data_IF_540253641793
#
_entry.id   IF_540253641793
#
_cell.length_a   1.000
_cell.length_b   1.000
_cell.length_c   1.000
_cell.angle_alpha   90.00
_cell.angle_beta   90.00
_cell.angle_gamma   90.00
#
_symmetry.space_group_name_H-M   'P 1'
#
loop_
_entity.id
_entity.type
_entity.pdbx_description
1 polymer ?
#
# COMPACT_ATOMS: atom_id res chain seq x y z
N UNK A 1 -3.32 7.93 -12.72
CA UNK A 1 -2.89 9.08 -11.82
C UNK A 1 -4.62 9.15 -11.60
N UNK A 2 -5.29 9.63 -12.56
CA UNK A 2 -6.59 9.53 -12.87
C UNK A 2 -8.00 8.70 -12.47
N UNK A 3 -7.46 7.14 -12.66
CA UNK A 3 -8.01 6.16 -12.43
C UNK A 3 -8.10 6.17 -10.67
N UNK A 4 -6.95 5.79 -10.14
CA UNK A 4 -7.10 5.86 -8.63
C UNK A 4 -7.95 7.28 -7.84
N UNK A 5 -7.64 8.24 -8.40
CA UNK A 5 -9.01 9.28 -7.93
C UNK A 5 -10.28 9.06 -8.26
N UNK A 6 -10.58 8.35 -8.93
CA UNK A 6 -12.20 7.37 -9.56
C UNK A 6 -12.50 6.48 -8.62
N UNK A 7 -11.05 5.77 -8.17
CA UNK A 7 -11.84 4.29 -7.46
C UNK A 7 -11.55 4.88 -6.17
N UNK A 8 -10.75 5.85 -5.27
CA UNK A 8 -11.19 6.56 -4.43
C UNK A 8 -12.00 7.07 -4.16
N UNK A 9 -12.69 7.71 -5.10
CA UNK A 9 -14.47 7.99 -5.07
C UNK A 9 -15.34 7.62 -5.26
N UNK A 10 -15.44 5.95 -6.15
CA UNK A 10 -16.37 5.46 -5.93
C UNK A 10 -16.68 4.21 -5.20
N UNK A 11 -15.58 3.94 -4.27
CA UNK A 11 -15.65 3.05 -2.50
C UNK A 11 -15.15 4.09 -1.27
N UNK A 12 -16.27 4.28 -0.77
CA UNK A 12 -16.42 5.21 0.42
C UNK A 12 -15.25 4.54 1.33
N UNK A 13 -15.25 3.23 1.27
CA UNK A 13 -14.20 2.41 2.34
C UNK A 13 -12.60 2.02 1.58
N UNK A 14 -12.57 2.61 0.42
CA UNK A 14 -10.97 2.27 -0.60
C UNK A 14 -10.07 3.01 0.02
N UNK A 15 -10.42 3.99 0.67
CA UNK A 15 -9.42 4.54 1.27
C UNK A 15 -8.82 4.24 2.67
N UNK A 16 -9.57 3.67 3.66
CA UNK A 16 -9.43 2.74 4.66
C UNK A 16 -8.75 1.12 4.68
N UNK A 17 -9.52 1.24 4.05
CA UNK A 17 -8.48 -0.30 3.00
C UNK A 17 -7.32 0.17 2.81
N UNK A 18 -6.86 0.79 1.74
CA UNK A 18 -5.57 1.18 1.22
C UNK A 18 -5.04 2.41 2.44
N UNK A 19 -5.16 2.56 3.38
CA UNK A 19 -4.34 2.89 4.58
C UNK A 19 -4.10 1.89 5.72
N UNK A 20 -4.91 0.74 5.38
CA UNK A 20 -4.19 -0.51 6.50
C UNK A 20 -3.72 -1.16 5.48
N UNK A 21 -3.78 -1.03 4.23
CA UNK A 21 -2.66 -2.05 3.62
C UNK A 21 -1.16 -1.17 3.45
N UNK A 22 -1.25 0.12 3.24
CA UNK A 22 0.13 0.91 3.81
C UNK A 22 0.60 0.47 4.62
N UNK A 23 0.11 0.27 5.97
CA UNK A 23 0.42 0.31 7.09
C UNK A 23 0.92 -1.25 7.48
N UNK A 24 0.30 -2.30 6.82
CA UNK A 24 0.88 -3.56 6.97
C UNK A 24 1.76 -3.80 5.75
N UNK A 25 1.83 -3.57 4.81
CA UNK A 25 3.47 -3.09 4.29
C UNK A 25 4.45 -2.56 5.03
N UNK A 26 4.03 -1.61 5.57
CA UNK A 26 4.99 -0.53 6.39
C UNK A 26 5.67 -1.80 7.14
N UNK A 27 4.68 -2.47 8.09
CA UNK A 27 5.68 -3.43 9.07
C UNK A 27 5.80 -4.29 8.09
N UNK A 28 5.89 -4.82 7.13
CA UNK A 28 6.58 -5.93 6.43
C UNK A 28 7.79 -5.68 6.03
N UNK A 29 7.84 -4.68 5.52
CA UNK A 29 9.24 -3.76 5.34
C UNK A 29 10.03 -3.73 6.33
N UNK A 30 9.35 -2.91 7.14
CA UNK A 30 10.67 -3.07 8.84
C UNK A 30 10.89 -3.98 9.27
N UNK A 31 10.08 -5.80 9.49
CA UNK A 31 10.41 -6.67 9.85
C UNK A 31 11.62 -7.22 8.89
N UNK A 32 11.19 -7.10 7.27
CA UNK A 32 12.15 -7.55 5.83
C UNK A 32 13.82 -7.13 6.26
N UNK A 33 14.07 -5.69 6.15
CA UNK A 33 14.89 -4.98 6.55
C UNK A 33 15.68 -4.92 8.01
N UNK A 34 15.49 -5.78 8.94
CA UNK A 34 15.60 -5.89 10.38
C UNK A 34 15.61 -3.99 10.95
N UNK A 35 14.57 -3.25 10.74
CA UNK A 35 14.66 -2.10 10.80
C UNK A 35 14.68 -1.15 12.36
N UNK A 36 16.01 -0.40 12.09
CA UNK A 36 15.62 0.56 13.56
C UNK A 36 14.75 1.97 13.06
N UNK A 37 14.69 2.10 14.55
CA UNK A 37 13.97 3.86 14.39
C UNK A 37 15.18 4.55 13.64
N UNK A 38 16.08 4.69 13.77
CA UNK A 38 16.73 5.46 12.66
C UNK A 38 16.77 5.20 11.10
N UNK A 39 16.18 4.10 10.73
CA UNK A 39 16.06 3.99 9.25
C UNK A 39 13.80 4.10 8.94
N UNK A 40 13.51 4.88 9.96
CA UNK A 40 12.52 4.65 9.56
C UNK A 40 12.00 5.71 8.31
N UNK A 41 12.84 6.52 7.96
CA UNK A 41 12.39 6.95 6.39
C UNK A 41 12.56 6.11 5.14
N UNK A 42 13.70 5.75 5.40
CA UNK A 42 14.01 4.36 4.41
C UNK A 42 12.96 3.09 4.39
N UNK A 43 12.55 2.65 5.61
CA UNK A 43 10.84 2.14 5.59
C UNK A 43 9.97 2.65 4.79
N UNK A 44 9.52 4.15 4.81
CA UNK A 44 8.82 4.33 4.47
C UNK A 44 8.67 4.81 3.22
N UNK A 45 10.38 5.41 2.56
CA UNK A 45 10.28 5.24 1.08
C UNK A 45 10.05 4.17 0.62
N UNK A 46 10.40 2.96 1.06
CA UNK A 46 10.79 1.40 0.41
C UNK A 46 8.98 1.65 0.25
N UNK A 47 8.23 1.76 1.23
CA UNK A 47 6.81 1.50 1.23
C UNK A 47 6.11 2.17 0.06
N UNK A 48 5.94 3.74 0.28
CA UNK A 48 5.74 4.55 -0.97
C UNK A 48 6.45 3.62 -2.51
N UNK A 49 7.43 3.36 -2.47
CA UNK A 49 7.85 3.06 -3.67
C UNK A 49 7.10 1.69 -4.10
N UNK A 50 6.61 0.57 -3.14
CA UNK A 50 6.58 -0.54 -3.29
C UNK A 50 4.46 -0.07 -3.69
N UNK A 51 3.96 0.34 -2.61
CA UNK A 51 2.90 0.68 -3.14
C UNK A 51 2.23 1.62 -4.75
N UNK A 52 3.25 2.63 -4.74
CA UNK A 52 3.30 2.79 -5.76
C UNK A 52 3.41 2.59 -7.23
N UNK A 53 4.25 1.55 -7.00
CA UNK A 53 4.67 0.76 -8.30
C UNK A 53 2.90 -0.28 -8.13
N UNK A 54 2.93 -0.99 -7.02
CA UNK A 54 1.07 -1.81 -7.22
C UNK A 54 0.43 -0.71 -7.73
N UNK A 55 -0.16 0.57 -7.48
CA UNK A 55 -1.29 1.22 -7.90
C UNK A 55 -0.76 1.80 -9.31
N UNK A 56 -0.19 1.59 -9.80
CA UNK A 56 0.50 2.09 -11.48
C UNK A 56 0.50 0.33 -12.39
N UNK A 57 -0.05 -0.36 -11.82
CA UNK A 57 -0.22 -1.34 -12.65
C UNK A 57 -1.50 -1.44 -13.31
N UNK A 58 -1.67 -1.73 -14.97
CA UNK A 58 -2.97 -1.35 -15.68
C UNK A 58 -4.50 -2.14 -15.42
N UNK A 59 -3.66 -3.05 -13.90
CA UNK A 59 -5.31 -4.05 -14.04
C UNK A 59 -5.43 -4.04 -12.73
N UNK A 60 -4.67 -2.71 -11.65
CA UNK A 60 -5.63 -2.14 -10.77
C UNK A 60 -7.17 -1.64 -10.83
N UNK A 61 -7.86 -2.12 -11.25
CA UNK A 61 -9.57 -1.48 -11.10
C UNK A 61 -10.09 -1.28 -9.78
N UNK A 62 -9.60 -2.24 -8.58
CA UNK A 62 -10.61 -2.27 -6.66
C UNK A 62 -9.31 -2.06 -6.25
N UNK A 63 -9.28 -1.67 -5.26
CA UNK A 63 -8.43 -1.72 -3.71
C UNK A 63 -7.62 -3.38 -3.79
N UNK A 64 -8.97 -4.20 -3.59
CA UNK A 64 -9.01 -5.63 -3.94
C UNK A 64 -7.66 -6.24 -4.46
N UNK A 65 -7.40 -5.68 -5.75
CA UNK A 65 -6.92 -6.22 -6.73
C UNK A 65 -5.35 -6.29 -6.52
N UNK A 66 -5.31 -5.29 -5.41
CA UNK A 66 -3.41 -4.63 -5.00
C UNK A 66 -2.65 -6.38 -4.48
N UNK A 67 -1.63 -6.87 -4.98
CA UNK A 67 -1.09 -7.94 -4.42
C UNK A 67 -1.06 -7.22 -3.26
N UNK A 68 -0.89 -6.39 -2.57
CA UNK A 68 -0.78 -6.27 -1.02
C UNK A 68 -2.16 -6.05 -0.01
N UNK A 69 -2.93 -6.56 -0.65
CA UNK A 69 -4.43 -6.72 -0.29
C UNK A 69 -4.59 -7.90 0.74
N UNK A 70 -3.84 -8.71 0.15
CA UNK A 70 -3.57 -10.42 0.63
C UNK A 70 -2.68 -10.32 2.27
N UNK A 71 -1.91 -8.76 2.31
CA UNK A 71 -1.48 -8.88 3.95
C UNK A 71 -2.61 -8.37 5.29
N UNK A 72 -4.11 -7.93 4.29
CA UNK A 72 -5.10 -7.76 5.22
C UNK A 72 -5.63 -8.89 6.13
N UNK A 73 -5.20 -10.22 5.47
CA UNK A 73 -5.44 -11.53 5.97
C UNK A 73 -4.70 -11.97 6.12
N UNK A 74 -4.08 -12.29 7.05
CA UNK A 74 -2.95 -12.56 7.75
C UNK A 74 -3.25 -12.68 8.90
#
# INVERSE_FOLDING_TARGET
MLMLVLLLVEDEEAFDILYCIAFQLMDAQWLAMDASYMQFKEVLEATRIQLGRELALDDVRRIQDLPAYNLLYK
#
